data_IF_471288816765
#
_entry.id   IF_471288816765
#
_cell.length_a   1.000
_cell.length_b   1.000
_cell.length_c   1.000
_cell.angle_alpha   90.00
_cell.angle_beta   90.00
_cell.angle_gamma   90.00
#
_symmetry.space_group_name_H-M   'P 1'
#
loop_
_entity.id
_entity.type
_entity.pdbx_description
1 polymer ?
#
# COMPACT_ATOMS: atom_id res chain seq x y z
N UNK A 1 10.69 3.77 9.12
CA UNK A 1 9.18 3.74 9.92
C UNK A 1 8.04 3.26 9.65
N UNK A 2 7.14 2.73 10.13
CA UNK A 2 6.10 1.97 9.34
C UNK A 2 5.00 1.60 10.42
N UNK A 3 3.74 1.77 9.68
CA UNK A 3 2.77 1.61 10.87
C UNK A 3 2.02 0.00 10.66
N UNK A 4 2.43 -0.32 9.65
CA UNK A 4 2.38 -1.53 9.08
C UNK A 4 3.37 -2.21 8.57
N UNK A 5 4.19 -3.11 9.10
CA UNK A 5 5.02 -3.54 8.44
C UNK A 5 5.31 -5.52 8.21
N UNK A 6 5.82 -6.06 7.06
CA UNK A 6 6.50 -7.21 6.87
C UNK A 6 7.54 -7.63 5.81
N UNK A 7 8.61 -7.53 6.14
CA UNK A 7 9.42 -7.98 5.33
C UNK A 7 10.52 -9.22 5.14
N UNK A 8 9.89 -9.97 5.63
CA UNK A 8 10.46 -11.20 5.75
C UNK A 8 9.87 -12.21 4.50
N UNK A 9 11.06 -12.64 3.88
CA UNK A 9 10.31 -13.81 2.41
C UNK A 9 9.78 -14.35 2.83
N UNK A 10 9.47 -15.30 3.68
CA UNK A 10 8.40 -16.08 4.23
C UNK A 10 7.15 -15.91 4.53
N UNK A 11 7.06 -14.95 4.52
CA UNK A 11 5.67 -14.19 5.19
C UNK A 11 4.73 -14.35 3.96
N UNK A 12 3.38 -14.99 4.46
CA UNK A 12 2.37 -14.96 3.31
C UNK A 12 1.22 -14.29 3.96
N UNK A 13 0.55 -12.97 4.42
CA UNK A 13 -0.22 -12.52 4.68
C UNK A 13 -1.01 -11.77 3.39
N UNK A 14 -2.88 -12.03 3.56
CA UNK A 14 -3.76 -10.85 3.03
C UNK A 14 -4.15 -9.73 3.85
N UNK A 15 -3.86 -8.39 3.44
CA UNK A 15 -3.97 -7.28 4.13
C UNK A 15 -5.36 -6.87 3.34
N UNK A 16 -6.60 -6.73 4.39
CA UNK A 16 -7.89 -6.32 4.02
C UNK A 16 -7.91 -4.98 5.13
N UNK A 17 -7.36 -3.91 4.22
CA UNK A 17 -7.38 -2.12 4.72
C UNK A 17 -8.67 -1.46 4.13
N UNK A 18 -10.03 -1.37 4.97
CA UNK A 18 -11.32 -0.65 5.26
C UNK A 18 -11.18 0.54 4.97
N UNK A 19 -12.09 0.86 5.63
CA UNK A 19 -12.33 2.71 5.80
C UNK A 19 -11.23 3.27 7.06
N UNK A 20 -10.18 2.87 7.02
CA UNK A 20 -9.19 3.75 7.59
C UNK A 20 -8.47 4.38 7.45
N UNK A 21 -8.39 5.00 8.69
CA UNK A 21 -7.89 6.54 8.37
C UNK A 21 -6.47 6.63 9.02
N UNK A 22 -5.23 6.37 8.61
CA UNK A 22 -4.02 6.66 8.65
C UNK A 22 -3.10 8.09 8.55
N UNK A 23 -2.43 8.90 9.45
CA UNK A 23 -1.46 9.88 9.06
C UNK A 23 -0.25 9.60 10.01
N UNK A 24 0.35 9.90 8.75
CA UNK A 24 1.82 10.01 9.14
C UNK A 24 2.18 10.98 9.77
N UNK A 25 2.68 11.47 10.91
CA UNK A 25 3.25 12.82 11.42
C UNK A 25 4.40 13.63 10.62
N UNK A 26 5.16 12.53 9.54
CA UNK A 26 6.62 13.38 8.95
C UNK A 26 6.78 12.06 7.74
N UNK A 27 7.42 12.41 6.44
CA UNK A 27 7.38 12.47 5.35
C UNK A 27 7.93 10.38 5.26
N UNK A 28 8.70 10.62 6.52
CA UNK A 28 9.52 8.95 6.56
C UNK A 28 8.93 7.72 6.99
N UNK A 29 7.67 8.22 7.46
CA UNK A 29 6.91 7.34 8.07
C UNK A 29 5.66 6.34 7.03
N UNK A 30 5.98 5.12 7.04
CA UNK A 30 5.24 4.43 5.82
C UNK A 30 3.99 4.49 6.33
N UNK A 31 2.89 4.10 5.83
CA UNK A 31 0.99 3.64 6.30
C UNK A 31 1.80 2.01 6.13
N UNK A 32 2.69 1.49 5.07
CA UNK A 32 2.72 0.08 5.13
C UNK A 32 4.39 -0.12 4.29
N UNK A 33 4.71 -0.76 5.05
CA UNK A 33 5.87 -1.39 4.67
C UNK A 33 6.14 -2.81 4.18
N UNK A 34 5.93 -3.41 3.02
CA UNK A 34 5.32 -4.38 2.59
C UNK A 34 6.61 -5.12 1.95
N UNK A 35 7.46 -5.69 1.85
CA UNK A 35 8.41 -6.50 1.13
C UNK A 35 8.53 -8.09 0.94
N UNK A 36 9.17 -8.11 -0.17
CA UNK A 36 8.96 -9.90 0.05
C UNK A 36 7.88 -10.58 -0.03
N UNK A 37 8.33 -11.78 0.54
CA UNK A 37 6.53 -12.43 0.78
C UNK A 37 5.75 -12.85 -0.75
N UNK A 38 4.60 -13.82 0.13
CA UNK A 38 3.62 -13.96 -1.43
C UNK A 38 2.22 -13.10 -0.55
N UNK A 39 2.20 -11.88 -0.75
CA UNK A 39 1.30 -10.94 0.11
C UNK A 39 0.06 -10.93 -1.09
N UNK A 40 -0.92 -10.68 -0.48
CA UNK A 40 -2.35 -9.78 -1.16
C UNK A 40 -2.69 -8.16 -0.70
N UNK A 41 -2.93 -7.09 -0.98
CA UNK A 41 -3.57 -6.33 -0.38
C UNK A 41 -4.89 -5.46 -1.06
N UNK A 42 -6.13 -5.15 -0.39
CA UNK A 42 -6.32 -4.55 -0.83
C UNK A 42 -6.35 -3.35 -0.51
N UNK A 43 -6.55 -1.95 -0.26
CA UNK A 43 -7.41 -0.61 0.72
C UNK A 43 -8.33 0.14 -0.40
N UNK A 44 -9.43 -0.09 0.78
CA UNK A 44 -10.76 0.84 0.04
C UNK A 44 -11.15 1.18 0.64
N UNK A 45 -11.95 2.67 0.48
CA UNK A 45 -12.16 3.40 1.24
C UNK A 45 -11.55 4.22 2.49
N UNK A 46 -10.18 3.80 2.22
CA UNK A 46 -9.43 4.48 3.05
C UNK A 46 -8.86 5.92 2.78
N UNK A 47 -8.47 6.50 4.00
CA UNK A 47 -7.80 7.77 4.08
C UNK A 47 -6.56 7.80 4.61
N UNK A 48 -5.84 8.51 3.81
CA UNK A 48 -3.89 8.28 4.07
C UNK A 48 -3.41 10.19 4.00
N UNK A 49 -2.64 9.98 4.95
CA UNK A 49 -2.77 11.41 4.80
C UNK A 49 -0.73 11.35 4.79
N UNK A 50 -0.05 12.36 4.43
CA UNK A 50 1.55 12.88 4.70
C UNK A 50 1.85 11.16 4.42
N UNK A 51 3.47 11.25 4.96
CA UNK A 51 3.95 9.60 5.15
C UNK A 51 4.50 9.00 3.46
N UNK A 52 4.02 8.12 3.69
CA UNK A 52 4.76 7.26 2.05
C UNK A 52 3.80 6.04 2.04
N UNK A 53 4.23 5.42 0.71
CA UNK A 53 3.90 3.63 0.78
C UNK A 53 5.06 3.40 0.61
N UNK A 54 6.01 2.39 0.90
CA UNK A 54 6.96 1.17 0.97
C UNK A 54 6.56 -0.53 0.89
N UNK A 55 6.36 -0.20 -0.47
CA UNK A 55 6.11 -1.59 -0.95
C UNK A 55 7.03 -2.17 -2.32
N UNK A 56 8.04 -1.88 -2.37
CA UNK A 56 9.48 -2.27 -3.35
C UNK A 56 9.36 -3.52 -2.96
N UNK A 57 9.13 -4.66 -4.05
CA UNK A 57 9.20 -6.18 -3.90
C UNK A 57 8.27 -6.85 -2.96
N UNK A 58 7.67 -6.17 -2.71
CA UNK A 58 6.22 -7.35 -2.41
C UNK A 58 5.64 -8.20 -2.50
N UNK A 59 6.32 -8.74 -3.33
CA UNK A 59 5.91 -10.48 -4.06
C UNK A 59 4.34 -10.18 -4.82
N UNK A 60 3.71 -9.07 -4.87
CA UNK A 60 2.85 -8.89 -5.46
C UNK A 60 2.92 -9.51 -7.14
N UNK A 61 1.29 -10.37 -8.24
CA UNK A 61 1.74 -10.70 -8.97
C UNK A 61 1.17 -11.97 -9.14
N UNK A 62 0.93 -12.47 -10.29
CA UNK A 62 0.50 -14.13 -10.52
C UNK A 62 -0.82 -14.31 -9.58
N UNK A 63 -0.96 -14.93 -8.44
CA UNK A 63 -1.75 -15.13 -7.80
C UNK A 63 -2.47 -14.56 -6.57
N UNK A 64 -1.39 -13.42 -6.34
CA UNK A 64 -1.17 -12.11 -5.49
C UNK A 64 -1.78 -10.78 -5.82
N UNK A 65 -1.96 -10.12 -5.12
CA UNK A 65 -2.62 -8.72 -6.38
C UNK A 65 -2.52 -7.43 -4.63
N UNK A 66 -1.77 -6.72 -5.79
CA UNK A 66 -2.12 -5.27 -4.76
C UNK A 66 -2.98 -4.33 -5.56
N UNK A 67 -4.38 -3.80 -4.08
CA UNK A 67 -5.25 -2.99 -5.24
C UNK A 67 -5.17 -2.18 -4.08
N UNK A 68 -5.35 -0.45 -4.97
CA UNK A 68 -5.58 0.44 -3.64
C UNK A 68 -6.73 1.32 -4.44
N UNK A 69 -8.06 1.98 -4.04
CA UNK A 69 -8.85 2.02 -5.14
C UNK A 69 -9.96 2.71 -4.20
N UNK A 70 -10.71 3.62 -4.43
CA UNK A 70 -11.62 4.63 -4.01
C UNK A 70 -10.77 5.02 -2.12
N UNK A 71 -9.85 5.43 -2.65
CA UNK A 71 -9.03 5.85 -0.97
C UNK A 71 -8.82 7.66 -1.46
N UNK A 72 -8.85 8.71 -0.18
CA UNK A 72 -8.09 9.71 0.06
C UNK A 72 -6.79 9.93 0.17
N UNK A 73 -6.11 10.33 -0.77
CA UNK A 73 -4.69 10.70 -0.10
C UNK A 73 -4.11 12.00 0.03
N UNK A 74 -3.70 12.36 0.88
CA UNK A 74 -3.48 13.67 1.04
C UNK A 74 -1.65 13.79 1.28
N UNK A 75 -1.32 14.09 0.64
CA UNK A 75 0.72 14.55 0.52
C UNK A 75 1.13 12.89 0.58
N UNK A 76 0.54 12.08 0.19
CA UNK A 76 1.24 10.42 0.24
C UNK A 76 2.27 10.52 -0.29
N UNK A 77 3.38 9.96 -0.55
CA UNK A 77 4.77 9.69 -1.36
C UNK A 77 4.29 8.38 -1.72
N UNK A 78 4.10 8.15 -3.64
CA UNK A 78 3.45 6.78 -3.90
C UNK A 78 4.76 6.50 -4.48
N UNK A 79 5.98 7.16 -4.62
CA UNK A 79 7.20 6.41 -5.72
C UNK A 79 7.60 4.84 -5.50
N UNK A 80 7.45 4.48 -4.51
CA UNK A 80 7.82 3.16 -3.86
C UNK A 80 6.52 2.09 -4.86
N UNK A 81 5.57 2.42 -5.00
CA UNK A 81 4.79 1.47 -5.82
C UNK A 81 4.75 0.76 -6.91
N UNK A 82 4.31 -0.49 -7.48
CA UNK A 82 5.13 -1.40 -8.17
C UNK A 82 4.00 -0.51 -9.56
N UNK A 83 5.00 -0.71 -10.55
CA UNK A 83 3.96 -0.57 -12.21
C UNK A 83 2.54 -1.07 -12.02
N UNK A 84 1.79 -0.51 -12.48
CA UNK A 84 0.36 -0.78 -12.30
C UNK A 84 0.02 -2.05 -13.47
N UNK A 85 -0.78 -3.48 -13.30
CA UNK A 85 -0.57 -4.34 -14.22
C UNK A 85 -1.79 -5.51 -13.95
N UNK A 86 -2.30 -5.92 -14.59
CA UNK A 86 -3.68 -7.25 -14.22
C UNK A 86 -3.93 -7.14 -12.92
N UNK A 87 -2.77 -7.79 -11.98
CA UNK A 87 -3.07 -7.88 -10.75
C UNK A 87 -2.78 -6.99 -9.52
N UNK A 88 -2.09 -5.84 -10.40
CA UNK A 88 -1.59 -4.49 -9.49
C UNK A 88 -2.45 -3.63 -10.20
N UNK A 89 -3.46 -2.71 -9.27
CA UNK A 89 -4.12 -1.42 -10.03
C UNK A 89 -3.96 -0.27 -8.39
N UNK A 90 -3.67 0.49 -8.46
CA UNK A 90 -3.49 1.51 -7.33
C UNK A 90 -4.30 2.97 -8.07
N UNK A 91 -4.26 3.34 -9.35
CA UNK A 91 -4.53 4.35 -9.72
C UNK A 91 -6.22 5.05 -9.76
N UNK A 92 -6.74 4.03 -10.21
CA UNK A 92 -8.16 4.12 -10.74
C UNK A 92 -9.46 4.35 -9.48
N UNK A 93 -9.90 5.84 -9.70
CA UNK A 93 -10.80 6.00 -8.31
C UNK A 93 -10.38 6.19 -7.07
N UNK A 94 -8.80 7.12 -7.28
CA UNK A 94 -8.51 7.64 -5.79
C UNK A 94 -8.28 9.16 -6.28
N UNK A 95 -8.56 9.71 -5.09
CA UNK A 95 -8.30 11.20 -4.96
C UNK A 95 -6.82 11.71 -4.39
N UNK A 96 -6.49 12.31 -4.60
CA UNK A 96 -4.74 12.59 -4.91
C UNK A 96 -4.24 14.22 -4.27
N UNK A 97 -4.25 14.78 -3.64
CA UNK A 97 -4.48 16.05 -2.81
C UNK A 97 -3.13 16.42 -2.46
#
# INVERSE_FOLDING_TARGET
>A
KAFLKSVDPGNVITWSLGELTSTAADASTAHFHIEGGTHKLKALRSRFKGGKYAVTGGGFGGSNYLFIGSVIEEGVDRSALPAETGPIRHSSGNITI
#
